data_IF_569061689194
#
_entry.id   IF_569061689194
#
_cell.length_a   1.000
_cell.length_b   1.000
_cell.length_c   1.000
_cell.angle_alpha   90.00
_cell.angle_beta   90.00
_cell.angle_gamma   90.00
#
_symmetry.space_group_name_H-M   'P 1'
#
loop_
_entity.id
_entity.type
_entity.pdbx_description
1 polymer ?
#
# COMPACT_ATOMS: atom_id res chain seq x y z
N UNK A 1 34.70 6.62 9.45
CA UNK A 1 33.45 5.87 8.79
C UNK A 1 31.95 6.99 7.95
N UNK A 2 32.02 6.61 6.78
CA UNK A 2 31.08 7.58 6.37
C UNK A 2 30.07 7.01 6.35
N UNK A 3 28.70 7.39 7.45
CA UNK A 3 27.55 6.89 7.70
C UNK A 3 26.82 6.30 6.20
N UNK A 4 26.89 5.98 5.59
CA UNK A 4 25.92 6.07 3.95
C UNK A 4 24.58 5.70 4.56
N UNK A 5 23.60 7.27 4.66
CA UNK A 5 22.57 7.48 4.99
C UNK A 5 21.65 6.48 3.65
N UNK A 6 20.26 5.67 3.53
CA UNK A 6 19.65 4.81 2.90
C UNK A 6 19.10 6.08 2.01
N UNK A 7 19.10 5.59 0.57
CA UNK A 7 18.43 6.96 -0.62
C UNK A 7 17.07 6.92 -0.09
N UNK A 8 16.60 8.12 -0.34
CA UNK A 8 15.00 7.98 0.02
C UNK A 8 14.04 8.33 -0.87
N UNK A 9 12.73 8.04 -1.14
CA UNK A 9 12.09 7.99 -2.34
C UNK A 9 11.75 9.30 -2.42
N UNK A 10 12.54 10.56 -2.37
CA UNK A 10 11.87 11.59 -2.65
C UNK A 10 13.15 12.02 -3.86
N UNK A 11 14.29 10.89 -3.94
CA UNK A 11 15.27 11.38 -5.09
C UNK A 11 14.54 11.14 -6.42
N UNK A 12 15.15 12.12 -7.80
CA UNK A 12 14.94 11.02 -9.10
C UNK A 12 15.72 9.72 -9.60
N UNK A 13 14.92 8.78 -9.32
CA UNK A 13 15.42 7.72 -9.93
C UNK A 13 14.17 6.89 -10.86
N UNK A 14 14.73 6.32 -11.39
CA UNK A 14 14.14 5.67 -12.94
C UNK A 14 13.47 4.40 -12.50
N UNK A 15 13.84 3.30 -11.70
CA UNK A 15 13.39 2.29 -11.10
C UNK A 15 11.90 2.28 -10.42
N UNK A 16 11.29 1.23 -10.98
CA UNK A 16 10.12 1.29 -10.29
C UNK A 16 9.59 1.23 -9.19
N UNK A 17 8.97 1.95 -8.44
CA UNK A 17 8.62 2.15 -6.66
C UNK A 17 7.81 1.25 -6.00
N UNK A 18 8.09 -0.17 -5.37
CA UNK A 18 7.45 -0.51 -4.87
C UNK A 18 6.83 -0.08 -3.66
N UNK A 19 5.23 -0.53 -3.95
CA UNK A 19 4.67 -0.24 -3.00
C UNK A 19 3.58 -1.03 -2.74
N UNK A 20 3.80 -1.33 -0.94
CA UNK A 20 3.01 -2.13 -0.20
C UNK A 20 1.65 -1.25 0.20
N UNK A 21 0.37 -1.53 0.04
CA UNK A 21 -1.04 -0.82 0.50
C UNK A 21 -1.56 -1.86 1.65
N UNK A 22 -1.39 -1.87 3.13
CA UNK A 22 -1.96 -2.83 3.77
C UNK A 22 -3.04 -2.24 4.12
N UNK A 23 -3.70 -2.48 4.15
CA UNK A 23 -5.71 -2.35 4.25
C UNK A 23 -5.88 -3.18 5.59
N UNK A 24 -6.89 -2.70 6.17
CA UNK A 24 -7.30 -2.61 7.33
C UNK A 24 -9.33 -3.17 7.40
N UNK A 25 -9.66 -4.06 7.90
CA UNK A 25 -10.83 -3.80 7.57
C UNK A 25 -11.59 -2.61 8.67
N UNK A 26 -12.88 -1.53 8.56
CA UNK A 26 -13.05 -0.26 8.61
C UNK A 26 -12.61 0.85 8.16
N UNK A 27 -11.43 0.44 7.07
CA UNK A 27 -11.24 1.52 6.42
C UNK A 27 -12.66 2.10 5.31
N UNK A 28 -12.50 3.43 5.09
CA UNK A 28 -13.40 3.66 4.00
C UNK A 28 -12.82 3.16 2.89
N UNK A 29 -13.60 2.81 1.68
CA UNK A 29 -13.85 2.32 0.53
C UNK A 29 -13.11 3.30 0.04
N UNK A 30 -13.00 4.69 0.26
CA UNK A 30 -12.47 6.37 -0.70
C UNK A 30 -11.15 6.28 -0.22
N UNK A 31 -10.81 5.89 0.81
CA UNK A 31 -9.68 6.16 0.98
C UNK A 31 -8.62 5.09 0.10
N UNK A 32 -9.03 3.55 0.25
CA UNK A 32 -8.23 2.83 -0.53
C UNK A 32 -8.25 3.18 -1.83
N UNK A 33 -9.03 3.55 -2.18
CA UNK A 33 -9.25 4.34 -3.78
C UNK A 33 -8.22 5.59 -4.26
N UNK A 34 -8.71 6.38 -2.99
CA UNK A 34 -7.82 7.57 -3.12
C UNK A 34 -6.03 7.25 -3.27
N UNK A 35 -5.69 5.87 -2.26
CA UNK A 35 -4.53 5.83 -2.40
C UNK A 35 -3.68 5.36 -3.68
N UNK A 36 -5.14 4.29 -4.21
CA UNK A 36 -4.43 3.37 -5.72
C UNK A 36 -4.91 4.15 -6.84
N UNK A 37 -5.60 4.90 -6.62
CA UNK A 37 -5.93 5.56 -8.45
C UNK A 37 -4.98 6.60 -8.99
N UNK A 38 -4.13 6.85 -7.82
CA UNK A 38 -3.00 7.71 -7.92
C UNK A 38 -2.05 6.95 -9.17
N UNK A 39 -1.52 6.24 -8.13
CA UNK A 39 -0.14 5.53 -8.74
C UNK A 39 -0.96 4.78 -10.14
N UNK A 40 -2.06 3.71 -10.08
CA UNK A 40 -2.93 3.40 -11.25
C UNK A 40 -2.45 4.09 -12.85
N UNK A 41 -3.01 5.57 -12.39
CA UNK A 41 -3.31 6.71 -12.95
C UNK A 41 -2.10 7.19 -13.82
N UNK A 42 -1.31 7.36 -12.96
CA UNK A 42 0.42 7.74 -13.04
C UNK A 42 0.75 6.55 -14.50
N UNK A 43 0.94 4.85 -13.79
CA UNK A 43 0.96 4.12 -14.85
C UNK A 43 0.65 4.54 -16.55
N UNK A 44 -0.55 3.99 -16.60
CA UNK A 44 -1.80 4.07 -17.47
C UNK A 44 -0.90 5.28 -18.01
N UNK A 45 -0.80 6.78 -17.87
CA UNK A 45 -1.02 7.49 -18.60
C UNK A 45 0.63 7.68 -19.14
N UNK A 46 1.74 7.38 -18.32
CA UNK A 46 3.00 7.37 -18.56
C UNK A 46 3.72 6.11 -20.20
N UNK A 47 2.37 5.12 -19.42
CA UNK A 47 2.46 3.69 -20.79
C UNK A 47 3.60 2.83 -20.59
N UNK A 48 4.03 3.72 -19.25
CA UNK A 48 5.18 2.28 -17.96
C UNK A 48 4.87 2.45 -16.95
N UNK A 49 5.52 0.98 -16.29
CA UNK A 49 5.36 0.63 -15.02
C UNK A 49 6.32 2.00 -14.01
N UNK A 50 5.57 2.77 -13.10
CA UNK A 50 6.17 3.78 -12.36
C UNK A 50 6.13 3.39 -10.68
N UNK A 51 5.28 2.65 -10.60
CA UNK A 51 4.88 2.39 -9.43
C UNK A 51 4.48 0.39 -9.52
N UNK A 52 4.64 0.02 -9.15
CA UNK A 52 4.53 -1.59 -8.87
C UNK A 52 4.02 -1.77 -7.48
N UNK A 53 3.09 -1.51 -7.48
CA UNK A 53 1.99 -1.79 -6.23
C UNK A 53 0.97 -2.77 -6.08
N UNK A 54 0.91 -3.42 -4.93
CA UNK A 54 0.06 -4.52 -4.05
C UNK A 54 -0.64 -4.14 -3.54
N UNK A 55 -2.27 -4.32 -2.78
CA UNK A 55 -2.61 -4.54 -1.98
C UNK A 55 -2.94 -6.20 -1.12
N UNK A 56 -2.38 -5.66 0.21
CA UNK A 56 -2.42 -7.00 1.30
C UNK A 56 -3.25 -6.76 2.60
N UNK A 57 -3.02 -7.44 3.32
CA UNK A 57 -4.01 -7.47 4.80
C UNK A 57 -3.50 -8.33 5.68
N UNK A 58 -4.33 -8.52 6.72
CA UNK A 58 -3.50 -9.04 8.22
C UNK A 58 -3.30 -10.52 7.85
N UNK A 59 -4.58 -10.52 7.45
CA UNK A 59 -4.75 -12.27 7.64
C UNK A 59 -4.86 -12.81 6.03
N UNK A 60 -4.91 -11.70 4.75
CA UNK A 60 -5.09 -12.45 3.68
C UNK A 60 -5.97 -12.92 2.93
N UNK A 61 -6.94 -12.26 3.73
CA UNK A 61 -8.88 -12.17 3.86
C UNK A 61 -8.78 -10.71 3.10
N UNK A 62 -9.66 -10.82 2.63
CA UNK A 62 -10.00 -9.30 1.90
C UNK A 62 -10.71 -8.53 3.18
N UNK A 63 -10.28 -7.24 3.50
CA UNK A 63 -10.75 -6.85 4.34
C UNK A 63 -12.03 -6.09 4.03
N UNK A 64 -13.31 -5.80 4.93
CA UNK A 64 -14.42 -5.57 5.04
C UNK A 64 -14.55 -3.74 5.14
N UNK A 65 -14.61 -3.09 4.20
CA UNK A 65 -14.66 -1.49 4.30
C UNK A 65 -15.33 -0.69 5.32
N UNK A 66 -16.34 0.10 5.35
CA UNK A 66 -17.02 0.80 6.01
C UNK A 66 -18.18 0.76 5.63
N UNK A 67 -17.97 0.62 4.24
CA UNK A 67 -19.78 0.95 3.55
C UNK A 67 -20.15 -1.07 3.17
N UNK A 68 -19.45 -2.09 3.82
CA UNK A 68 -19.69 -3.69 3.90
C UNK A 68 -19.12 -4.13 2.23
N UNK A 69 -18.13 -3.31 1.46
CA UNK A 69 -17.92 -3.87 0.55
C UNK A 69 -16.48 -4.87 0.72
N UNK A 70 -16.17 -5.46 0.30
CA UNK A 70 -14.80 -6.36 0.77
C UNK A 70 -13.74 -5.78 -0.65
N UNK A 71 -12.50 -5.66 -0.30
CA UNK A 71 -11.24 -5.18 -1.20
C UNK A 71 -10.57 -6.32 -1.57
N UNK A 72 -10.59 -6.71 -2.36
CA UNK A 72 -9.47 -7.97 -2.82
C UNK A 72 -8.00 -7.48 -2.62
N UNK A 73 -7.59 -8.52 -2.00
CA UNK A 73 -5.90 -8.69 -2.14
C UNK A 73 -5.24 -9.47 -2.14
N UNK A 74 -3.74 -9.41 -2.34
CA UNK A 74 -3.16 -10.15 -3.23
C UNK A 74 -2.44 -10.98 -1.98
N UNK A 75 -3.19 -11.08 -1.06
CA UNK A 75 -2.55 -12.12 0.34
C UNK A 75 -2.12 -11.54 1.57
N UNK A 76 -1.33 -12.22 2.16
CA UNK A 76 -1.03 -11.59 3.75
C UNK A 76 -0.14 -10.83 3.57
N UNK A 77 0.28 -9.98 4.44
CA UNK A 77 1.27 -9.02 4.75
C UNK A 77 1.89 -9.95 5.83
N UNK A 78 3.86 -9.61 4.24
CA UNK A 78 4.66 -10.38 4.97
C UNK A 78 5.51 -9.34 5.85
N UNK A 79 5.85 -8.66 6.57
CA UNK A 79 6.93 -8.04 7.25
C UNK A 79 8.54 -8.33 6.75
N UNK A 80 8.73 -9.27 6.66
CA UNK A 80 10.00 -9.31 5.84
C UNK A 80 10.26 -9.50 4.12
N UNK A 81 9.22 -9.30 3.05
CA UNK A 81 9.13 -8.73 2.24
C UNK A 81 9.88 -7.37 1.82
N UNK A 82 10.67 -7.23 1.11
CA UNK A 82 11.28 -5.90 0.57
C UNK A 82 9.98 -5.08 0.05
N UNK A 83 9.78 -3.68 0.48
CA UNK A 83 9.19 -3.02 -0.19
C UNK A 83 9.63 -1.35 0.34
N UNK A 84 9.48 -0.57 -1.22
CA UNK A 84 10.35 0.88 -1.33
C UNK A 84 9.33 1.90 -0.17
N UNK A 85 7.93 1.90 -0.24
CA UNK A 85 6.89 2.58 0.59
C UNK A 85 5.60 0.88 0.87
N UNK A 86 5.29 1.30 2.15
CA UNK A 86 4.25 0.89 3.06
C UNK A 86 3.47 1.67 3.82
N UNK A 87 2.32 1.75 2.92
CA UNK A 87 1.36 2.67 2.61
C UNK A 87 0.10 1.73 4.06
N UNK A 88 -0.42 1.93 4.42
CA UNK A 88 -0.75 1.92 6.09
C UNK A 88 -2.91 2.24 6.11
N UNK A 89 -3.82 1.95 5.23
CA UNK A 89 -4.83 2.25 4.80
C UNK A 89 -5.93 1.49 6.26
N UNK A 90 -6.06 2.38 7.59
CA UNK A 90 -6.88 1.97 8.50
C UNK A 90 -7.73 3.09 8.60
N UNK A 91 -8.75 2.27 9.41
CA UNK A 91 -10.00 2.99 9.86
C UNK A 91 -10.21 3.02 11.24
N UNK A 92 -11.67 2.72 11.25
CA UNK A 92 -12.27 2.38 12.22
C UNK A 92 -12.02 1.28 12.63
N UNK A 93 -11.88 1.05 14.54
CA UNK A 93 -11.50 -0.34 14.97
C UNK A 93 -9.94 -0.42 14.87
N UNK A 94 -9.14 0.29 14.37
CA UNK A 94 -7.98 0.06 13.59
C UNK A 94 -6.88 -0.19 15.12
N UNK A 95 -7.81 0.67 16.49
CA UNK A 95 -6.68 0.22 17.95
C UNK A 95 -6.60 -1.06 18.20
N UNK A 96 -7.92 -1.96 17.80
CA UNK A 96 -8.21 -3.31 18.30
C UNK A 96 -6.85 -4.04 17.65
N UNK A 97 -6.18 -3.86 16.25
CA UNK A 97 -5.08 -4.19 15.57
C UNK A 97 -3.33 -3.99 16.78
N UNK A 98 -3.69 -3.54 17.56
CA UNK A 98 -2.58 -2.32 18.69
C UNK A 98 -2.30 -3.18 19.76
N UNK A 99 -2.06 -4.19 19.79
CA UNK A 99 -1.38 -5.39 20.65
C UNK A 99 0.33 -5.40 21.06
#
# INVERSE_FOLDING_TARGET
>A
MTKSEKPTIFRAERSPLRVTLLVFSGSSIMCVASAVDPLRAANRISGETLFDFKLVSVTGEAPVTTCGLPVAVGGRFDAGESTDVLVVVAGFGSQNYAT
#
